data_IF_241245937115
#
_entry.id   IF_241245937115
#
_cell.length_a   1.000
_cell.length_b   1.000
_cell.length_c   1.000
_cell.angle_alpha   90.00
_cell.angle_beta   90.00
_cell.angle_gamma   90.00
#
_symmetry.space_group_name_H-M   'P 1'
#
loop_
_entity.id
_entity.type
_entity.pdbx_description
1 polymer ?
#
# COMPACT_ATOMS: atom_id res chain seq x y z
N UNK A 1 27.59 -1.52 -11.45
CA UNK A 1 26.11 -1.77 -11.80
C UNK A 1 26.13 -3.01 -10.67
N UNK A 2 24.73 -2.71 -9.90
CA UNK A 2 24.57 -3.87 -8.73
C UNK A 2 24.14 -5.41 -9.28
N UNK A 3 24.90 -6.22 -8.85
CA UNK A 3 24.54 -7.52 -8.81
C UNK A 3 23.41 -7.87 -8.74
N UNK A 4 23.01 -8.68 -9.74
CA UNK A 4 21.43 -8.62 -8.91
C UNK A 4 21.49 -10.28 -8.66
N UNK A 5 20.78 -10.69 -7.68
CA UNK A 5 21.14 -11.52 -6.76
C UNK A 5 20.02 -12.39 -6.68
N UNK A 6 19.98 -14.06 -7.11
CA UNK A 6 19.08 -15.09 -7.16
C UNK A 6 18.21 -15.26 -6.06
N UNK A 7 16.97 -15.15 -5.37
CA UNK A 7 16.29 -15.43 -4.39
C UNK A 7 15.51 -16.73 -4.42
N UNK A 8 16.52 -18.46 -4.11
CA UNK A 8 15.54 -19.68 -4.24
C UNK A 8 14.53 -20.04 -3.40
N UNK A 9 14.57 -19.25 -1.97
CA UNK A 9 13.87 -20.27 -0.95
C UNK A 9 13.09 -19.03 -0.51
N UNK A 10 11.46 -19.29 -0.23
CA UNK A 10 10.57 -18.78 0.87
C UNK A 10 11.83 -18.30 1.68
N UNK A 11 12.26 -19.21 2.54
CA UNK A 11 13.21 -18.80 3.88
C UNK A 11 14.29 -17.80 3.66
N UNK A 12 15.14 -18.09 2.36
CA UNK A 12 15.77 -16.78 1.84
C UNK A 12 15.20 -14.88 2.19
N UNK A 13 13.97 -15.33 2.19
CA UNK A 13 13.02 -14.06 1.69
C UNK A 13 12.97 -13.21 3.56
N UNK A 14 12.81 -13.95 4.61
CA UNK A 14 12.74 -13.90 6.02
C UNK A 14 14.34 -13.93 6.69
N UNK A 15 15.32 -14.94 6.12
CA UNK A 15 16.99 -15.15 7.06
C UNK A 15 17.30 -14.83 5.76
N UNK A 16 17.77 -13.94 5.25
CA UNK A 16 19.36 -13.20 4.56
C UNK A 16 20.51 -14.01 5.14
N UNK A 17 21.11 -15.16 4.63
CA UNK A 17 22.47 -15.23 5.05
C UNK A 17 23.47 -14.51 5.45
N UNK A 18 24.24 -14.71 6.26
CA UNK A 18 25.17 -14.25 6.89
C UNK A 18 26.56 -15.14 6.54
N UNK A 19 27.43 -14.87 6.20
CA UNK A 19 28.44 -15.73 6.01
C UNK A 19 28.90 -15.81 7.53
N UNK A 20 29.02 -15.25 8.68
CA UNK A 20 28.89 -15.32 9.75
C UNK A 20 28.08 -15.14 11.03
N UNK A 21 27.08 -15.69 10.45
CA UNK A 21 25.73 -15.67 11.85
C UNK A 21 25.35 -14.45 12.30
N UNK A 22 25.53 -13.17 11.98
CA UNK A 22 25.59 -12.08 12.57
C UNK A 22 24.28 -11.57 11.94
N UNK A 23 23.38 -11.26 12.88
CA UNK A 23 21.86 -10.83 12.58
C UNK A 23 21.74 -9.80 11.35
N UNK A 24 20.70 -9.91 10.36
CA UNK A 24 20.55 -8.89 9.45
C UNK A 24 19.20 -8.27 9.72
N UNK A 25 19.22 -6.93 9.82
CA UNK A 25 17.80 -6.29 9.57
C UNK A 25 17.79 -5.98 8.22
N UNK A 26 17.27 -6.16 7.65
CA UNK A 26 16.81 -5.52 5.83
C UNK A 26 15.19 -5.24 5.57
N UNK A 27 15.03 -3.98 4.73
CA UNK A 27 14.00 -3.66 4.24
C UNK A 27 13.36 -4.05 3.47
N UNK A 28 12.82 -4.55 2.40
CA UNK A 28 12.62 -4.90 0.89
C UNK A 28 11.55 -4.22 0.58
N UNK A 29 11.99 -3.27 -1.03
CA UNK A 29 10.62 -2.84 -1.48
C UNK A 29 10.19 -4.04 -2.94
N UNK A 30 8.87 -4.02 -2.91
CA UNK A 30 8.55 -5.12 -4.21
C UNK A 30 7.53 -4.38 -4.43
N UNK A 31 7.91 -4.33 -6.64
CA UNK A 31 6.79 -3.33 -7.18
C UNK A 31 5.71 -4.39 -7.57
N UNK A 32 4.00 -4.48 -6.84
CA UNK A 32 3.12 -4.98 -7.02
C UNK A 32 2.20 -4.26 -8.24
N UNK A 33 2.63 -3.29 -9.29
CA UNK A 33 1.78 -2.66 -10.12
C UNK A 33 1.02 -3.58 -11.03
N UNK A 34 1.60 -4.79 -11.44
CA UNK A 34 1.33 -5.62 -13.02
C UNK A 34 0.02 -6.04 -11.75
N UNK A 35 0.04 -6.22 -10.48
CA UNK A 35 -0.84 -7.08 -9.85
C UNK A 35 -2.34 -6.81 -9.52
N UNK A 36 -3.55 -7.90 -9.41
CA UNK A 36 -4.76 -7.54 -9.69
C UNK A 36 -4.45 -6.80 -7.71
N UNK A 37 -5.10 -5.90 -7.26
CA UNK A 37 -5.38 -5.48 -5.57
C UNK A 37 -5.66 -6.77 -5.09
N UNK A 38 -6.22 -7.74 -5.22
CA UNK A 38 -6.49 -8.77 -4.61
C UNK A 38 -5.08 -9.79 -4.49
N UNK A 39 -4.54 -9.97 -5.81
CA UNK A 39 -2.77 -10.50 -5.66
C UNK A 39 -2.55 -10.15 -4.73
N UNK A 40 -2.36 -8.86 -4.70
CA UNK A 40 -1.07 -7.54 -3.39
C UNK A 40 -1.79 -7.91 -2.10
N UNK A 41 -3.36 -8.15 -1.56
CA UNK A 41 -3.54 -8.20 -0.52
C UNK A 41 -3.47 -9.99 -0.30
N UNK A 42 -3.70 -10.59 -0.96
CA UNK A 42 -3.03 -12.00 -0.71
C UNK A 42 -1.36 -12.34 -0.42
N UNK A 43 -0.08 -11.88 -0.86
CA UNK A 43 0.94 -11.65 -0.99
C UNK A 43 1.32 -10.63 0.30
N UNK A 44 0.34 -9.80 0.55
CA UNK A 44 0.99 -8.74 1.51
C UNK A 44 0.30 -9.40 2.81
N UNK A 45 -1.13 -10.03 3.12
CA UNK A 45 -0.86 -10.61 4.04
C UNK A 45 -0.27 -11.95 4.92
N UNK A 46 -0.01 -12.82 3.33
CA UNK A 46 1.68 -13.73 3.79
C UNK A 46 2.80 -13.29 3.84
N UNK A 47 3.35 -11.83 3.71
CA UNK A 47 4.48 -11.21 3.83
C UNK A 47 4.23 -10.95 5.47
N UNK A 48 3.40 -10.14 5.85
CA UNK A 48 2.58 -10.17 7.23
C UNK A 48 2.84 -11.16 8.27
N UNK A 49 1.82 -11.98 8.09
CA UNK A 49 1.68 -13.99 8.82
C UNK A 49 2.89 -14.56 8.94
N UNK A 50 3.68 -14.37 7.86
CA UNK A 50 5.15 -15.00 7.99
C UNK A 50 6.20 -14.50 8.78
N UNK A 51 6.38 -12.89 8.64
CA UNK A 51 7.35 -12.54 9.47
C UNK A 51 8.05 -13.18 10.52
N UNK A 52 6.52 -12.88 11.56
CA UNK A 52 6.82 -13.10 12.78
C UNK A 52 7.74 -14.90 12.55
N UNK A 53 6.97 -16.05 12.36
CA UNK A 53 7.41 -17.61 12.73
C UNK A 53 9.08 -17.73 11.57
N UNK A 54 8.62 -16.90 10.48
CA UNK A 54 9.93 -16.85 9.43
C UNK A 54 11.08 -16.42 9.89
N UNK A 55 11.27 -15.31 10.45
CA UNK A 55 12.14 -14.33 11.18
C UNK A 55 12.89 -15.34 12.57
N UNK A 56 12.38 -16.07 12.91
CA UNK A 56 12.39 -16.49 14.14
C UNK A 56 13.10 -15.41 15.55
N UNK A 57 12.93 -14.08 15.32
CA UNK A 57 14.06 -13.25 15.75
C UNK A 57 15.03 -12.90 15.41
N UNK A 58 15.75 -13.94 14.84
CA UNK A 58 16.84 -13.72 14.48
C UNK A 58 17.15 -12.47 13.48
N UNK A 59 16.31 -12.14 12.58
CA UNK A 59 16.32 -11.39 11.98
C UNK A 59 15.26 -10.47 11.91
N UNK A 60 15.48 -9.03 11.64
CA UNK A 60 14.50 -8.00 11.55
C UNK A 60 13.86 -7.54 10.20
N UNK A 61 13.08 -8.05 9.23
CA UNK A 61 12.70 -7.87 8.46
C UNK A 61 11.55 -7.08 7.98
N UNK A 62 12.05 -5.97 7.15
CA UNK A 62 10.57 -5.36 6.87
C UNK A 62 10.17 -5.22 4.95
N UNK A 63 8.91 -5.17 4.69
CA UNK A 63 8.55 -4.85 3.45
C UNK A 63 7.74 -3.89 3.30
N UNK A 64 8.09 -2.86 1.71
CA UNK A 64 7.20 -2.12 1.13
C UNK A 64 6.69 -2.34 0.65
N UNK A 65 5.32 -2.83 -0.18
CA UNK A 65 4.68 -2.60 -1.44
C UNK A 65 4.09 -1.67 -2.03
N UNK A 66 4.35 -1.52 -3.35
CA UNK A 66 4.03 -0.60 -3.63
C UNK A 66 2.76 -0.84 -5.05
N UNK A 67 1.46 -0.80 -5.17
CA UNK A 67 0.98 -1.15 -6.42
C UNK A 67 0.39 0.19 -7.19
N UNK A 68 0.57 0.69 -8.28
CA UNK A 68 0.34 1.45 -9.24
C UNK A 68 -1.22 1.28 -9.82
N UNK A 69 -2.07 1.27 -9.36
CA UNK A 69 -3.15 0.69 -10.68
C UNK A 69 -3.59 1.77 -11.31
N UNK A 70 -3.08 2.97 -11.70
CA UNK A 70 -3.21 4.06 -12.65
C UNK A 70 -2.42 3.61 -13.95
N UNK A 71 -1.63 3.06 -13.89
CA UNK A 71 -0.96 2.64 -15.29
C UNK A 71 -1.19 1.42 -15.77
N UNK A 72 -2.38 0.79 -15.75
CA UNK A 72 -3.53 -0.29 -16.07
C UNK A 72 -3.85 0.09 -17.11
N UNK A 73 -4.76 1.60 -17.03
CA UNK A 73 -5.50 2.28 -18.02
C UNK A 73 -4.65 2.78 -18.97
N UNK A 74 -3.37 3.62 -18.63
CA UNK A 74 -2.65 4.30 -19.75
C UNK A 74 -2.51 3.76 -20.86
N UNK A 75 -2.32 2.41 -21.21
CA UNK A 75 -2.06 1.09 -22.37
C UNK A 75 -3.26 1.48 -22.90
N UNK A 76 -4.71 2.14 -23.06
CA UNK A 76 -5.86 1.98 -23.80
C UNK A 76 -5.48 3.16 -25.14
N UNK A 77 -4.41 3.90 -24.53
CA UNK A 77 -4.02 5.20 -26.06
C UNK A 77 -3.10 4.64 -27.49
N UNK A 78 -2.26 3.91 -27.11
CA UNK A 78 -1.33 3.89 -27.82
C UNK A 78 -1.58 1.95 -28.66
N UNK A 79 -2.47 0.69 -28.47
CA UNK A 79 -2.56 -0.41 -28.64
C UNK A 79 -3.56 -1.06 -29.61
N UNK A 80 -3.92 -0.29 -30.95
CA UNK A 80 -5.08 -1.19 -31.56
C UNK A 80 -4.58 -2.23 -32.17
N UNK A 81 -4.35 -2.97 -31.28
CA UNK A 81 -4.49 -4.29 -31.86
C UNK A 81 -3.71 -5.54 -31.06
N UNK A 82 -3.31 -5.50 -29.85
CA UNK A 82 -2.73 -6.50 -29.02
C UNK A 82 -3.77 -7.08 -28.13
N UNK A 83 -4.39 -8.58 -28.28
CA UNK A 83 -5.52 -9.38 -26.97
C UNK A 83 -4.59 -9.27 -25.79
N UNK A 84 -3.98 -8.28 -25.53
CA UNK A 84 -4.08 -8.79 -23.34
C UNK A 84 -4.68 -8.21 -23.04
N UNK A 85 -5.41 -9.24 -22.33
CA UNK A 85 -6.61 -9.53 -21.27
C UNK A 85 -6.50 -7.87 -20.57
N UNK A 86 -8.12 -7.10 -20.55
CA UNK A 86 -8.50 -5.70 -20.01
C UNK A 86 -8.40 -5.66 -18.73
N UNK A 87 -6.88 -5.63 -18.39
CA UNK A 87 -6.27 -5.70 -16.77
C UNK A 87 -6.81 -4.56 -15.57
N UNK A 88 -8.25 -4.83 -15.57
CA UNK A 88 -8.98 -3.71 -14.79
C UNK A 88 -8.98 -4.17 -13.44
N UNK A 89 -8.40 -3.39 -12.46
CA UNK A 89 -8.21 -3.31 -10.52
C UNK A 89 -9.90 -3.06 -10.30
N UNK A 90 -11.01 -2.97 -11.09
CA UNK A 90 -12.15 -2.32 -10.56
C UNK A 90 -12.60 -3.30 -9.44
N UNK A 91 -12.72 -2.92 -8.11
CA UNK A 91 -12.77 -3.54 -6.86
C UNK A 91 -13.68 -2.80 -5.93
N UNK A 92 -14.48 -3.49 -5.15
CA UNK A 92 -14.42 -2.54 -3.82
C UNK A 92 -14.18 -3.68 -2.49
N UNK A 93 -12.92 -2.80 -1.76
CA UNK A 93 -12.85 -3.54 -0.40
C UNK A 93 -13.06 -2.97 0.91
N UNK A 94 -13.72 -4.21 1.15
CA UNK A 94 -14.02 -4.18 2.61
C UNK A 94 -13.04 -4.37 3.64
N UNK A 95 -13.20 -3.54 4.96
CA UNK A 95 -12.61 -3.82 5.79
C UNK A 95 -12.94 -5.07 6.45
N UNK A 96 -11.89 -5.97 7.67
CA UNK A 96 -12.27 -7.55 7.86
C UNK A 96 -13.85 -7.74 8.83
N UNK A 97 -14.41 -6.59 9.45
CA UNK A 97 -15.74 -7.05 9.67
C UNK A 97 -17.27 -6.49 8.92
N UNK A 98 -16.42 -5.82 7.41
CA UNK A 98 -17.24 -5.31 6.83
C UNK A 98 -18.23 -6.49 5.72
N UNK A 99 -19.84 -6.01 5.98
CA UNK A 99 -20.45 -6.54 5.38
C UNK A 99 -20.96 -6.17 3.94
N UNK A 100 -20.69 -6.70 2.94
CA UNK A 100 -21.61 -6.35 1.50
C UNK A 100 -22.69 -5.55 1.06
N UNK A 101 -23.79 -5.81 1.95
CA UNK A 101 -25.33 -5.40 1.56
C UNK A 101 -24.88 -3.98 2.51
N UNK A 102 -24.23 -3.54 3.28
CA UNK A 102 -23.90 -2.01 4.11
C UNK A 102 -23.45 -1.55 3.42
N UNK A 103 -22.52 -1.68 2.26
CA UNK A 103 -21.88 -0.63 1.44
C UNK A 103 -22.02 -0.47 0.09
N UNK A 104 -22.63 -1.79 -0.80
CA UNK A 104 -23.15 -1.79 -1.94
C UNK A 104 -23.96 -0.98 -2.21
N UNK A 105 -24.62 0.08 -3.00
CA UNK A 105 -25.54 0.47 -3.73
C UNK A 105 -26.20 -0.32 -4.50
N UNK A 106 -25.26 0.04 -6.20
CA UNK A 106 -26.59 -0.89 -6.76
C UNK A 106 -25.31 -2.55 -6.75
N UNK A 107 -26.20 -3.70 -7.03
CA UNK A 107 -25.42 -5.16 -7.40
C UNK A 107 -25.17 -4.92 -8.40
N UNK A 108 -26.63 -4.88 -9.34
CA UNK A 108 -26.29 -5.41 -10.41
C UNK A 108 -25.51 -4.56 -11.71
N UNK A 109 -25.49 -2.98 -10.89
CA UNK A 109 -24.18 -2.19 -11.73
C UNK A 109 -22.49 -3.05 -10.90
N UNK A 110 -22.86 -3.32 -10.12
CA UNK A 110 -21.24 -4.10 -9.79
C UNK A 110 -21.07 -5.64 -10.54
N UNK A 111 -22.21 -6.12 -10.70
CA UNK A 111 -22.11 -7.47 -11.97
C UNK A 111 -21.71 -7.04 -12.94
N UNK A 112 -22.73 -6.29 -13.01
CA UNK A 112 -22.37 -5.89 -14.88
C UNK A 112 -21.11 -5.10 -15.28
N UNK A 113 -20.44 -4.60 -14.54
CA UNK A 113 -19.17 -4.23 -14.84
C UNK A 113 -17.81 -4.93 -14.12
N UNK A 114 -18.33 -5.95 -13.73
CA UNK A 114 -17.30 -6.95 -12.88
C UNK A 114 -16.50 -6.64 -12.12
N UNK A 115 -17.41 -5.69 -11.27
CA UNK A 115 -16.38 -5.19 -9.84
C UNK A 115 -15.90 -6.20 -9.12
N UNK A 116 -14.85 -6.40 -8.72
CA UNK A 116 -14.92 -7.24 -7.81
C UNK A 116 -14.68 -7.51 -6.16
N UNK A 117 -15.85 -8.26 -5.49
CA UNK A 117 -15.83 -7.70 -4.29
C UNK A 117 -14.49 -8.18 -3.23
N UNK A 118 -13.69 -7.57 -2.70
CA UNK A 118 -12.73 -7.94 -1.64
C UNK A 118 -13.01 -7.67 -0.14
N UNK A 119 -12.97 -8.94 0.75
CA UNK A 119 -12.33 -8.71 2.17
C UNK A 119 -10.72 -8.42 2.36
N UNK A 120 -10.75 -7.79 3.04
CA UNK A 120 -9.17 -7.53 3.27
C UNK A 120 -8.22 -7.87 4.40
N UNK A 121 -7.67 -7.95 5.09
CA UNK A 121 -7.31 -8.80 6.38
C UNK A 121 -7.15 -7.96 7.58
N UNK A 122 -7.24 -6.58 7.24
CA UNK A 122 -6.97 -5.53 8.06
C UNK A 122 -8.76 -5.08 8.12
N UNK A 123 -8.47 -4.42 9.73
CA UNK A 123 -9.94 -3.79 10.17
C UNK A 123 -10.15 -2.03 9.38
N UNK A 124 -11.10 -1.65 9.25
CA UNK A 124 -11.59 -0.18 8.94
C UNK A 124 -12.52 -0.22 7.75
N UNK A 125 -12.66 0.87 7.09
CA UNK A 125 -13.47 1.19 6.49
C UNK A 125 -13.35 0.71 4.99
N UNK A 126 -14.51 0.79 4.00
CA UNK A 126 -14.64 0.54 2.86
C UNK A 126 -14.18 1.16 1.58
N UNK A 127 -13.28 0.37 0.50
CA UNK A 127 -12.39 1.51 -0.47
C UNK A 127 -13.00 1.08 -1.82
N UNK A 128 -13.64 1.44 -2.55
CA UNK A 128 -13.60 1.42 -4.41
C UNK A 128 -12.38 2.20 -5.37
N UNK A 129 -11.92 1.16 -5.82
CA UNK A 129 -10.84 0.99 -6.85
C UNK A 129 -11.32 0.95 -8.14
N UNK A 130 -10.86 1.89 -8.81
CA UNK A 130 -11.05 1.77 -9.99
C UNK A 130 -9.55 2.15 -11.32
N UNK A 131 -8.45 1.68 -10.85
CA UNK A 131 -7.29 1.84 -11.27
C UNK A 131 -7.19 3.32 -11.51
N UNK A 132 -7.43 3.88 -10.44
CA UNK A 132 -7.04 5.36 -9.75
C UNK A 132 -6.58 5.78 -8.54
N UNK A 133 -5.61 4.52 -8.11
CA UNK A 133 -5.46 4.61 -6.55
C UNK A 133 -3.73 4.31 -6.74
N UNK A 134 -2.81 4.56 -5.97
CA UNK A 134 -1.88 4.14 -5.64
C UNK A 134 -1.87 3.81 -4.27
N UNK A 135 -1.59 2.46 -4.07
CA UNK A 135 -1.82 1.71 -3.06
C UNK A 135 0.11 1.47 -2.34
N UNK A 136 -0.26 1.48 -1.10
CA UNK A 136 0.99 1.75 -0.61
C UNK A 136 1.50 1.06 0.96
N UNK A 137 1.70 -0.26 1.03
CA UNK A 137 2.04 -0.92 2.37
C UNK A 137 3.65 -1.34 2.78
N UNK A 138 3.09 -0.78 4.02
CA UNK A 138 4.16 -1.02 5.58
C UNK A 138 3.88 -2.06 6.36
N UNK A 139 5.03 -3.36 6.21
CA UNK A 139 4.99 -4.09 6.84
C UNK A 139 6.38 -4.19 7.86
N UNK A 140 5.90 -3.53 8.97
CA UNK A 140 7.34 -3.35 9.42
C UNK A 140 7.50 -4.37 11.30
N UNK A 141 8.80 -4.55 11.46
CA UNK A 141 8.38 -4.94 13.02
C UNK A 141 8.85 -3.29 13.76
N UNK A 142 7.69 -4.12 15.01
CA UNK A 142 7.70 -2.79 16.13
C UNK A 142 9.10 -2.26 16.35
N UNK A 143 10.24 -2.91 16.75
CA UNK A 143 11.71 -2.82 16.71
C UNK A 143 12.01 -1.82 15.65
N UNK A 144 11.21 -1.74 14.69
CA UNK A 144 12.19 -0.80 13.64
C UNK A 144 12.60 0.75 14.35
N UNK A 145 11.48 1.04 14.78
CA UNK A 145 11.50 2.64 15.85
C UNK A 145 11.23 2.16 16.76
N UNK A 146 12.00 1.68 17.25
CA UNK A 146 12.08 0.96 19.07
C UNK A 146 12.33 2.65 20.07
N UNK A 147 12.96 4.08 19.82
CA UNK A 147 12.01 5.15 20.49
C UNK A 147 11.46 5.28 20.58
N UNK A 148 10.67 5.70 19.53
CA UNK A 148 9.17 6.17 19.28
C UNK A 148 8.06 5.24 19.79
N UNK A 149 8.43 4.05 20.42
CA UNK A 149 7.13 3.15 20.44
C UNK A 149 5.99 3.03 19.72
N UNK A 150 6.21 2.14 18.92
CA UNK A 150 4.91 2.62 18.21
C UNK A 150 4.03 1.76 18.41
N UNK A 151 2.43 2.42 18.54
CA UNK A 151 1.24 1.34 18.76
C UNK A 151 0.01 1.98 17.97
N UNK A 152 -0.55 1.45 17.81
CA UNK A 152 -1.99 1.58 16.94
C UNK A 152 -1.88 3.01 16.80
N UNK A 153 -2.39 4.13 18.02
CA UNK A 153 -2.67 5.20 17.56
C UNK A 153 -1.75 5.99 17.29
N UNK A 154 -0.14 6.36 16.97
CA UNK A 154 0.62 6.67 16.72
C UNK A 154 1.31 6.46 15.66
N UNK A 155 0.98 5.33 15.12
CA UNK A 155 1.92 4.76 13.35
C UNK A 155 1.21 5.71 12.55
N UNK A 156 -0.35 5.80 12.26
CA UNK A 156 -0.26 7.28 11.31
C UNK A 156 0.74 8.26 10.96
N UNK A 157 0.46 8.64 12.19
CA UNK A 157 1.15 10.16 12.38
C UNK A 157 2.45 9.92 12.23
N UNK A 158 3.51 8.99 12.50
CA UNK A 158 4.66 8.46 12.42
C UNK A 158 5.13 8.67 10.90
N UNK A 159 3.98 7.51 10.39
CA UNK A 159 4.47 6.80 8.80
C UNK A 159 4.35 8.35 7.90
N UNK A 160 3.25 9.51 8.14
CA UNK A 160 2.98 10.32 7.33
C UNK A 160 4.23 11.44 7.41
N UNK A 161 4.52 11.30 8.88
CA UNK A 161 6.01 12.63 9.30
C UNK A 161 7.31 11.83 9.23
N UNK A 162 7.48 10.39 9.00
CA UNK A 162 9.07 10.29 8.30
C UNK A 162 8.46 9.57 7.11
N UNK A 163 7.64 9.50 6.11
CA UNK A 163 7.88 9.21 4.67
C UNK A 163 6.83 10.25 4.12
N UNK A 164 6.12 10.74 4.13
CA UNK A 164 4.99 11.70 3.52
C UNK A 164 4.75 13.24 3.50
N UNK A 165 5.48 13.49 4.51
CA UNK A 165 5.51 15.20 5.11
C UNK A 165 6.34 15.67 4.22
N UNK A 166 7.72 15.28 3.81
CA UNK A 166 8.14 15.78 2.81
C UNK A 166 7.89 15.77 1.36
N UNK A 167 7.53 14.62 0.87
CA UNK A 167 6.65 14.58 -0.74
C UNK A 167 5.10 15.55 -0.62
N UNK A 168 4.56 15.81 0.40
CA UNK A 168 3.86 16.71 0.15
C UNK A 168 3.95 18.27 0.80
N UNK A 169 4.76 18.29 1.76
CA UNK A 169 5.44 19.87 2.19
C UNK A 169 6.40 20.18 2.09
N UNK A 170 7.43 19.66 0.65
CA UNK A 170 8.53 20.14 0.72
C UNK A 170 8.81 21.57 0.43
N UNK A 171 9.37 21.89 2.11
CA UNK A 171 9.00 23.39 2.14
C UNK A 171 10.49 23.78 1.50
N UNK A 172 10.37 25.50 1.26
CA UNK A 172 10.97 26.26 0.54
C UNK A 172 11.44 26.66 1.68
N UNK A 173 13.03 26.29 1.90
CA UNK A 173 14.01 26.45 3.12
C UNK A 173 13.84 28.14 3.31
N UNK A 174 13.39 28.56 3.01
CA UNK A 174 13.57 30.42 2.65
C UNK A 174 12.24 30.75 3.61
N UNK A 175 11.13 30.37 3.71
CA UNK A 175 9.16 30.58 4.53
C UNK A 175 9.09 30.05 5.74
N UNK A 176 10.49 29.58 6.49
CA UNK A 176 10.17 28.95 7.61
C UNK A 176 9.02 29.69 8.93
N UNK A 177 9.04 31.03 8.96
CA UNK A 177 8.88 31.77 9.99
C UNK A 177 7.20 31.91 10.28
N UNK A 178 6.61 32.00 8.99
CA UNK A 178 4.90 32.38 9.37
C UNK A 178 4.24 31.58 8.65
N UNK A 179 4.24 30.51 8.00
CA UNK A 179 3.36 29.59 7.51
C UNK A 179 3.08 28.01 8.18
N UNK A 180 3.40 28.37 9.27
CA UNK A 180 3.13 27.06 10.55
C UNK A 180 1.80 27.06 11.01
N UNK A 181 0.68 27.72 10.19
CA UNK A 181 -0.80 27.57 10.31
C UNK A 181 -1.41 26.93 9.72
N UNK A 182 -0.64 26.65 8.16
CA UNK A 182 -1.37 26.06 6.92
C UNK A 182 0.09 25.07 6.44
N UNK A 183 -0.31 24.17 7.30
CA UNK A 183 0.07 22.96 5.96
C UNK A 183 -0.83 22.30 5.36
N UNK A 184 -1.12 22.71 3.98
CA UNK A 184 -1.90 22.18 3.12
C UNK A 184 -2.14 20.60 3.19
N UNK A 185 -1.33 19.91 3.33
CA UNK A 185 -1.33 18.41 3.66
C UNK A 185 -0.65 18.14 5.65
N UNK A 186 -1.89 16.73 5.76
CA UNK A 186 -1.49 16.74 6.88
C UNK A 186 -2.02 15.09 7.36
N UNK A 187 -1.42 14.39 8.43
CA UNK A 187 -2.61 13.44 8.68
C UNK A 187 -3.73 14.03 9.49
N UNK A 188 -5.09 13.19 9.42
CA UNK A 188 -6.27 13.27 10.54
C UNK A 188 -7.02 11.95 10.95
N UNK A 189 -6.91 12.22 12.26
CA UNK A 189 -7.50 10.78 12.83
C UNK A 189 -6.30 9.17 11.75
N UNK A 190 -6.84 8.34 11.43
CA UNK A 190 -6.41 7.48 10.32
C UNK A 190 -6.16 7.79 8.89
N UNK A 191 -6.59 9.11 8.49
CA UNK A 191 -6.38 9.53 7.27
C UNK A 191 -5.92 10.29 6.58
N UNK A 192 -5.36 10.30 5.63
CA UNK A 192 -4.48 12.10 5.10
C UNK A 192 -5.67 12.57 4.66
N UNK A 193 -5.06 14.45 4.73
CA UNK A 193 -6.13 15.11 4.50
C UNK A 193 -5.76 16.35 3.59
N UNK A 194 -6.34 17.05 2.67
CA UNK A 194 -6.06 18.22 2.45
C UNK A 194 -6.53 19.17 2.84
N UNK A 195 -6.29 20.04 3.33
CA UNK A 195 -6.39 21.97 4.04
C UNK A 195 -7.07 22.68 3.04
N UNK A 196 -8.05 22.57 2.70
CA UNK A 196 -8.36 23.29 1.31
C UNK A 196 -9.01 24.95 2.23
N UNK A 197 -8.42 26.02 1.28
CA UNK A 197 -8.61 27.34 2.30
C UNK A 197 -9.77 28.01 1.70
N UNK A 198 -11.00 28.38 2.08
CA UNK A 198 -11.36 28.97 1.62
C UNK A 198 -11.24 30.62 2.00
N UNK A 199 -11.28 31.67 0.75
CA UNK A 199 -10.59 32.63 1.25
C UNK A 199 -12.04 33.55 1.93
N UNK A 200 -13.07 33.71 0.71
CA UNK A 200 -14.42 34.39 0.76
C UNK A 200 -14.90 33.87 2.10
N UNK A 201 -14.73 32.50 2.47
CA UNK A 201 -15.42 31.94 4.01
C UNK A 201 -14.62 31.91 4.81
N UNK A 202 -13.59 32.32 4.59
CA UNK A 202 -12.38 32.33 5.44
C UNK A 202 -12.62 30.83 6.46
N UNK A 203 -12.43 29.56 5.90
CA UNK A 203 -12.79 28.85 6.70
C UNK A 203 -11.85 27.34 5.92
N UNK A 204 -11.26 26.67 6.52
CA UNK A 204 -10.71 25.03 6.39
C UNK A 204 -11.85 24.14 5.98
N UNK A 205 -12.31 23.92 4.78
CA UNK A 205 -12.52 22.54 4.21
C UNK A 205 -11.41 21.51 4.14
N UNK A 206 -11.84 20.56 5.31
CA UNK A 206 -10.94 19.03 5.40
C UNK A 206 -11.41 18.61 4.33
N UNK A 207 -10.36 17.91 3.05
CA UNK A 207 -10.74 16.74 2.36
C UNK A 207 -9.92 15.28 2.66
N UNK A 208 -10.37 14.40 1.96
CA UNK A 208 -9.68 13.21 2.38
C UNK A 208 -8.93 12.90 1.09
N UNK A 209 -7.55 12.16 1.01
CA UNK A 209 -6.59 12.44 -0.42
C UNK A 209 -6.70 10.47 0.27
N UNK A 210 -6.25 10.65 1.71
CA UNK A 210 -5.83 8.78 1.11
C UNK A 210 -6.08 8.34 2.86
N UNK A 211 -6.82 6.90 2.73
CA UNK A 211 -7.11 6.24 4.04
C UNK A 211 -6.39 5.07 4.20
N UNK A 212 -6.22 4.88 5.55
CA UNK A 212 -5.23 4.20 5.74
C UNK A 212 -5.64 3.19 6.92
N UNK A 213 -5.14 1.80 6.70
CA UNK A 213 -5.91 0.67 7.67
C UNK A 213 -4.78 -0.46 8.10
N UNK A 214 -4.85 -0.71 9.50
CA UNK A 214 -3.79 -1.18 9.81
C UNK A 214 -4.38 -2.90 10.92
N UNK A 215 -2.71 -4.04 10.70
CA UNK A 215 -3.24 -4.89 11.41
C UNK A 215 -1.76 -4.82 12.35
N UNK A 216 -1.96 -5.41 13.40
CA UNK A 216 -1.41 -5.88 14.68
C UNK A 216 -1.18 -7.29 15.33
N UNK A 217 0.43 -7.68 15.30
CA UNK A 217 1.10 -8.87 15.39
C UNK A 217 1.67 -8.84 16.89
N UNK A 218 2.30 -9.89 17.28
CA UNK A 218 3.11 -9.84 18.38
C UNK A 218 4.21 -8.84 18.27
N UNK A 219 5.05 -9.22 16.95
CA UNK A 219 6.23 -8.48 16.67
C UNK A 219 6.14 -7.32 15.67
N UNK A 220 4.99 -7.58 14.81
CA UNK A 220 4.70 -7.01 13.51
C UNK A 220 3.37 -6.09 13.17
N UNK A 221 3.80 -4.80 12.25
CA UNK A 221 1.99 -4.37 12.12
C UNK A 221 2.66 -4.06 10.68
N UNK A 222 1.23 -4.11 10.39
CA UNK A 222 0.82 -3.27 8.44
C UNK A 222 0.37 -1.99 8.82
N UNK A 223 1.01 -0.83 8.08
CA UNK A 223 0.10 0.35 7.76
C UNK A 223 -0.27 0.06 6.56
N UNK A 224 -1.11 0.14 5.61
CA UNK A 224 -1.65 0.60 3.90
C UNK A 224 -2.26 1.65 3.84
N UNK A 225 -2.19 2.14 2.90
CA UNK A 225 -2.65 3.39 2.82
C UNK A 225 -3.28 3.54 0.95
N UNK A 226 -4.02 3.84 0.97
CA UNK A 226 -5.18 3.16 -0.40
C UNK A 226 -5.20 5.40 -0.70
N UNK A 227 -4.08 5.78 -1.65
CA UNK A 227 -4.29 6.83 -2.39
C UNK A 227 -5.34 7.30 -3.58
N UNK A 228 -6.56 8.27 -3.30
CA UNK A 228 -7.07 8.12 -4.75
C UNK A 228 -6.54 9.60 -5.44
N UNK A 229 -5.71 8.55 -6.49
CA UNK A 229 -4.86 9.52 -7.39
C UNK A 229 -5.95 10.50 -8.63
N UNK A 230 -6.99 10.29 -8.45
CA UNK A 230 -7.87 10.55 -9.44
C UNK A 230 -9.29 10.07 -8.71
N UNK A 231 -10.43 10.83 -8.95
CA UNK A 231 -11.66 10.51 -8.73
C UNK A 231 -12.78 10.39 -9.35
N UNK A 232 -13.12 9.30 -9.56
CA UNK A 232 -14.57 8.96 -10.21
C UNK A 232 -15.89 9.31 -9.44
N UNK A 233 -15.99 10.34 -8.94
CA UNK A 233 -17.34 10.15 -8.28
C UNK A 233 -18.64 10.00 -8.87
N UNK A 234 -18.90 9.71 -10.25
CA UNK A 234 -19.88 9.10 -10.62
C UNK A 234 -20.21 7.87 -10.57
N UNK A 235 -19.09 7.17 -10.69
CA UNK A 235 -18.96 5.73 -10.67
C UNK A 235 -18.70 5.18 -8.99
N UNK A 236 -18.27 6.14 -8.48
CA UNK A 236 -18.04 5.43 -6.87
C UNK A 236 -19.97 5.93 -6.03
N UNK A 237 -20.36 6.99 -6.37
CA UNK A 237 -21.45 7.36 -6.71
C UNK A 237 -22.99 6.15 -6.95
N UNK A 238 -22.52 4.80 -7.67
CA UNK A 238 -23.57 4.06 -7.90
C UNK A 238 -22.97 2.69 -7.16
N UNK A 239 -21.73 2.85 -7.46
CA UNK A 239 -21.15 1.59 -6.25
C UNK A 239 -21.19 1.41 -5.05
N UNK A 240 -20.83 2.21 -4.31
CA UNK A 240 -20.69 2.41 -2.66
C UNK A 240 -21.95 3.38 -2.28
N UNK A 241 -22.06 3.26 -1.10
CA UNK A 241 -23.12 3.82 -0.35
C UNK A 241 -22.15 4.69 0.28
N UNK A 242 -22.76 5.92 1.14
CA UNK A 242 -22.51 6.47 2.30
C UNK A 242 -22.49 5.50 3.67
N UNK A 243 -20.99 5.32 4.00
CA UNK A 243 -20.70 4.66 5.68
C UNK A 243 -21.20 5.01 6.74
N UNK A 244 -22.64 4.06 7.34
CA UNK A 244 -23.41 4.17 8.76
C UNK A 244 -21.99 5.19 9.47
N UNK A 245 -20.46 4.25 9.54
CA UNK A 245 -19.80 4.28 10.73
C UNK A 245 -18.72 5.52 10.02
N UNK A 246 -18.90 6.38 10.23
CA UNK A 246 -17.38 7.38 9.68
C UNK A 246 -16.95 8.27 10.66
N UNK A 247 -15.71 8.85 10.25
CA UNK A 247 -15.52 9.61 11.26
C UNK A 247 -16.15 10.96 11.42
N UNK A 248 -15.57 11.36 12.30
CA UNK A 248 -16.50 12.81 12.60
C UNK A 248 -16.43 13.96 12.13
N UNK A 249 -15.22 14.23 11.66
CA UNK A 249 -15.22 15.02 10.56
C UNK A 249 -15.25 15.11 9.19
N UNK A 250 -15.92 13.68 8.46
CA UNK A 250 -16.63 13.37 7.33
C UNK A 250 -17.87 14.50 7.67
N UNK A 251 -18.30 14.89 8.35
CA UNK A 251 -19.97 15.71 8.39
C UNK A 251 -20.75 14.92 7.89
N UNK A 252 -21.03 13.59 7.71
CA UNK A 252 -22.41 13.02 6.38
C UNK A 252 -21.69 13.52 5.29
N UNK A 253 -21.12 14.21 5.06
CA UNK A 253 -20.47 14.56 3.38
C UNK A 253 -20.92 13.40 2.37
N UNK A 254 -21.19 13.53 1.33
CA UNK A 254 -21.15 12.69 0.36
C UNK A 254 -20.05 12.41 -0.37
N UNK A 255 -19.40 11.42 -1.23
CA UNK A 255 -18.19 11.44 -1.49
C UNK A 255 -17.57 12.10 -2.32
N UNK A 256 -18.34 13.36 -3.13
CA UNK A 256 -17.75 14.23 -3.67
C UNK A 256 -17.63 15.09 -2.96
N UNK A 257 -17.71 15.52 -2.18
CA UNK A 257 -17.27 16.80 -1.14
C UNK A 257 -16.55 16.52 0.01
N UNK A 258 -15.93 15.29 0.62
CA UNK A 258 -15.22 14.55 1.77
C UNK A 258 -14.39 14.32 0.71
N UNK A 259 -13.55 13.89 -0.43
CA UNK A 259 -12.81 13.37 -1.06
C UNK A 259 -12.64 14.24 -1.99
N UNK A 260 -11.20 14.15 -2.31
CA UNK A 260 -10.35 14.91 -3.60
C UNK A 260 -9.04 14.17 -4.14
N UNK A 261 -9.31 14.37 -5.46
CA UNK A 261 -8.07 13.83 -6.29
C UNK A 261 -6.39 13.97 -5.65
N UNK A 262 -5.81 13.19 -5.71
CA UNK A 262 -4.60 13.64 -4.75
C UNK A 262 -3.61 14.19 -5.75
N UNK A 263 -3.72 14.15 -6.98
CA UNK A 263 -3.06 14.91 -8.41
C UNK A 263 -3.49 16.51 -8.32
N UNK A 264 -4.92 16.61 -7.96
CA UNK A 264 -5.14 18.16 -7.86
C UNK A 264 -4.87 19.02 -6.69
N UNK A 265 -4.50 17.97 -5.74
CA UNK A 265 -3.55 18.68 -4.54
C UNK A 265 -2.13 19.09 -4.37
N UNK A 266 -1.33 17.78 -5.13
CA UNK A 266 0.38 17.98 -5.12
C UNK A 266 0.45 19.26 -5.94
N UNK A 267 1.92 19.67 -5.62
CA UNK A 267 2.38 20.56 -6.93
C UNK A 267 2.84 20.07 -7.78
N UNK A 268 2.95 20.91 -8.83
CA UNK A 268 3.09 20.82 -10.44
C UNK A 268 4.18 19.92 -10.79
N UNK A 269 5.10 20.06 -9.90
CA UNK A 269 6.56 19.12 -9.90
C UNK A 269 6.00 17.94 -9.83
N UNK A 270 5.39 17.19 -9.03
CA UNK A 270 5.16 16.18 -8.31
C UNK A 270 3.69 15.65 -8.76
N UNK A 271 2.91 16.19 -9.77
CA UNK A 271 1.96 15.55 -10.43
C UNK A 271 1.83 14.58 -11.03
N UNK A 272 3.02 14.00 -10.94
CA UNK A 272 2.55 12.45 -11.11
C UNK A 272 3.22 11.09 -10.42
N UNK A 273 2.67 9.95 -10.48
CA UNK A 273 2.66 8.56 -9.20
C UNK A 273 4.51 8.57 -9.42
N UNK A 274 4.86 8.39 -10.62
CA UNK A 274 6.26 7.86 -10.13
C UNK A 274 7.24 8.82 -9.64
N UNK A 275 6.95 10.33 -9.66
CA UNK A 275 7.85 11.25 -8.82
C UNK A 275 7.22 10.77 -7.66
N UNK A 276 6.19 11.15 -7.02
CA UNK A 276 5.63 10.14 -5.67
C UNK A 276 6.12 9.35 -5.05
N UNK A 277 5.69 8.37 -5.89
CA UNK A 277 6.81 6.83 -5.44
C UNK A 277 7.99 6.83 -5.34
N UNK A 278 9.15 7.66 -6.33
CA UNK A 278 10.55 8.04 -6.00
C UNK A 278 10.99 9.15 -4.68
N UNK A 279 9.99 9.93 -4.30
CA UNK A 279 10.39 10.82 -3.70
C UNK A 279 9.72 9.86 -2.12
N UNK A 280 8.79 9.36 -2.16
CA UNK A 280 8.46 8.18 -0.96
C UNK A 280 10.11 7.09 -0.75
N UNK A 281 10.12 6.60 -1.45
CA UNK A 281 11.33 4.92 -1.51
C UNK A 281 12.48 6.51 -1.06
N UNK A 282 12.95 7.74 -1.47
CA UNK A 282 13.82 8.12 -1.28
C UNK A 282 14.02 8.75 0.61
N UNK A 283 12.65 9.20 1.03
CA UNK A 283 12.27 9.55 2.70
C UNK A 283 12.75 8.18 3.45
N UNK A 284 12.73 6.83 2.53
CA UNK A 284 12.52 5.81 3.59
C UNK A 284 13.92 5.39 3.07
N UNK A 285 15.23 5.70 2.27
CA UNK A 285 16.50 5.65 2.33
C UNK A 285 17.25 6.58 3.51
N UNK A 286 16.73 7.74 3.68
CA UNK A 286 17.17 8.45 4.19
C UNK A 286 16.84 8.69 5.59
N UNK A 287 15.76 7.98 6.07
CA UNK A 287 15.38 7.54 7.51
C UNK A 287 16.39 6.36 7.90
N UNK A 288 16.58 5.25 6.56
CA UNK A 288 17.58 4.17 7.19
C UNK A 288 18.87 4.93 7.22
N UNK A 289 19.61 5.85 6.72
CA UNK A 289 20.91 6.37 6.55
C UNK A 289 21.16 6.76 7.75
N UNK A 290 19.88 7.71 8.30
CA UNK A 290 20.02 7.99 9.71
C UNK A 290 20.49 7.27 11.07
N UNK A 291 19.29 6.02 11.23
CA UNK A 291 19.45 5.37 11.52
C UNK A 291 20.64 4.53 11.62
N UNK A 292 21.46 4.01 10.85
CA UNK A 292 22.51 3.24 10.24
C UNK A 292 24.01 4.17 11.14
N UNK A 293 23.64 5.43 11.41
CA UNK A 293 24.41 6.56 11.24
C UNK A 293 24.49 6.60 13.26
N UNK A 294 23.08 6.55 13.49
CA UNK A 294 22.87 7.05 15.12
C UNK A 294 23.47 5.69 16.01
N UNK A 295 23.46 4.64 15.24
CA UNK A 295 23.38 2.96 16.19
C UNK A 295 24.35 2.01 15.61
N UNK A 296 25.45 1.75 16.35
CA UNK A 296 26.57 1.19 15.80
C UNK A 296 26.51 -0.14 15.52
N UNK A 297 25.24 -0.38 16.48
CA UNK A 297 25.07 -1.83 16.93
C UNK A 297 23.83 -2.72 16.43
N UNK A 298 23.52 -1.63 15.49
CA UNK A 298 22.15 -1.89 14.65
C UNK A 298 22.36 -1.71 12.96
N UNK A 299 22.52 -2.03 11.90
CA UNK A 299 22.34 -1.65 10.68
C UNK A 299 21.04 -2.43 9.95
N UNK A 300 20.71 -1.43 9.41
CA UNK A 300 19.76 -1.50 8.15
C UNK A 300 20.06 -1.89 6.72
N UNK A 301 19.58 -2.45 6.22
CA UNK A 301 19.90 -2.48 4.42
C UNK A 301 18.66 -2.10 4.11
N UNK A 302 19.00 -1.52 2.98
CA UNK A 302 17.72 -1.09 1.89
C UNK A 302 17.36 -1.83 0.21
N UNK A 303 16.64 -2.74 0.41
CA UNK A 303 16.86 -3.90 -0.56
C UNK A 303 15.85 -3.73 -1.72
N UNK A 304 15.73 -3.70 -2.84
CA UNK A 304 14.93 -4.17 -4.09
C UNK A 304 14.55 -5.59 -4.29
N UNK A 305 13.22 -6.46 -4.71
CA UNK A 305 13.12 -7.07 -5.22
C UNK A 305 12.33 -7.01 -6.20
N UNK A 306 13.06 -7.57 -7.48
CA UNK A 306 12.59 -7.50 -8.52
C UNK A 306 11.97 -8.62 -8.94
N UNK A 307 10.83 -8.67 -9.31
CA UNK A 307 9.68 -9.51 -9.51
C UNK A 307 9.82 -10.43 -11.09
N UNK A 308 10.72 -9.51 -11.98
CA UNK A 308 10.95 -10.01 -13.08
C UNK A 308 9.70 -9.16 -14.11
N UNK A 309 8.81 -9.46 -13.65
CA UNK A 309 7.17 -8.76 -14.02
C UNK A 309 6.68 -7.29 -14.98
N UNK A 310 7.79 -6.42 -13.92
CA UNK A 310 7.54 -5.45 -14.52
C UNK A 310 8.64 -4.50 -15.13
N UNK A 311 8.62 -4.96 -16.63
CA UNK A 311 9.97 -5.08 -17.72
C UNK A 311 10.18 -4.08 -17.97
N UNK A 312 9.17 -3.01 -18.50
CA UNK A 312 8.86 -2.01 -18.90
C UNK A 312 8.22 -1.03 -17.56
N UNK A 313 8.56 -1.08 -16.59
CA UNK A 313 7.97 -0.16 -15.04
C UNK A 313 9.37 -0.48 -14.06
N UNK A 314 10.34 -0.75 -14.17
CA UNK A 314 11.18 -1.16 -13.15
C UNK A 314 11.14 0.28 -11.92
N UNK A 315 10.78 0.04 -10.66
CA UNK A 315 11.51 1.07 -10.00
C UNK A 315 12.82 1.29 -10.22
N UNK A 316 12.96 2.03 -10.84
CA UNK A 316 14.35 2.83 -11.02
C UNK A 316 13.72 4.24 -10.86
N UNK A 317 14.57 4.64 -9.36
CA UNK A 317 14.56 5.67 -8.76
C UNK A 317 15.53 6.51 -9.37
N UNK A 318 15.17 8.12 -8.86
CA UNK A 318 16.33 8.85 -9.69
C UNK A 318 17.74 8.71 -9.00
N UNK A 319 17.82 8.16 -8.03
CA UNK A 319 19.31 7.67 -7.94
C UNK A 319 19.46 6.01 -7.32
N UNK A 320 20.86 5.66 -6.80
CA UNK A 320 20.75 3.92 -6.36
C UNK A 320 20.40 4.32 -5.27
N UNK A 321 19.50 4.18 -4.75
CA UNK A 321 18.71 4.36 -3.65
C UNK A 321 18.88 2.88 -2.83
N UNK A 322 19.01 1.47 -3.06
CA UNK A 322 19.03 0.49 -3.13
C UNK A 322 20.82 -0.30 -2.32
N UNK A 323 20.68 -1.10 -1.53
CA UNK A 323 22.41 -1.64 -1.64
C UNK A 323 22.05 -2.88 -2.11
N UNK A 324 20.95 -3.17 -2.59
CA UNK A 324 20.81 -4.54 -3.23
C UNK A 324 20.12 -4.61 -4.27
N UNK A 325 19.98 -5.32 -5.36
CA UNK A 325 18.38 -5.72 -6.14
C UNK A 325 18.64 -7.26 -6.32
N UNK A 326 17.48 -8.18 -5.74
CA UNK A 326 16.94 -9.31 -5.49
C UNK A 326 15.99 -9.76 -6.66
N UNK A 327 16.42 -10.31 -7.76
CA UNK A 327 15.18 -11.07 -8.45
C UNK A 327 14.73 -11.98 -7.37
N UNK A 328 13.50 -12.44 -7.13
CA UNK A 328 12.64 -13.29 -7.50
C UNK A 328 11.91 -13.70 -8.69
N UNK A 329 12.00 -15.55 -8.58
CA UNK A 329 11.26 -16.33 -9.69
C UNK A 329 9.50 -16.17 -9.36
N UNK A 330 8.72 -15.72 -10.50
CA UNK A 330 7.61 -15.50 -10.26
C UNK A 330 6.67 -17.04 -9.87
N UNK A 331 7.25 -18.03 -9.90
CA UNK A 331 6.98 -19.38 -9.11
C UNK A 331 7.09 -19.00 -7.51
N UNK A 332 7.93 -18.02 -7.26
CA UNK A 332 8.66 -17.74 -5.79
C UNK A 332 7.16 -17.33 -4.71
N UNK A 333 6.46 -16.98 -5.56
CA UNK A 333 5.04 -15.66 -4.38
C UNK A 333 3.87 -16.90 -4.59
N UNK A 334 3.80 -17.78 -5.46
CA UNK A 334 2.81 -18.62 -5.55
C UNK A 334 3.62 -20.24 -4.36
N UNK A 335 4.63 -20.24 -4.28
CA UNK A 335 5.51 -21.07 -3.51
C UNK A 335 5.00 -20.49 -1.79
N UNK A 336 5.06 -19.22 -2.18
CA UNK A 336 5.01 -18.27 -0.74
C UNK A 336 3.58 -18.62 -0.49
N UNK A 337 2.73 -18.08 -1.04
CA UNK A 337 0.82 -18.42 -0.67
C UNK A 337 0.40 -19.54 -0.22
N UNK A 338 1.22 -20.83 -0.80
CA UNK A 338 0.96 -21.77 -0.80
C UNK A 338 1.03 -22.39 0.52
N UNK A 339 2.55 -22.00 1.16
CA UNK A 339 3.56 -22.11 2.48
C UNK A 339 2.36 -21.67 3.66
N UNK A 340 2.03 -19.87 3.23
CA UNK A 340 0.78 -19.29 4.14
C UNK A 340 -0.36 -20.55 4.62
N UNK A 341 -0.89 -20.50 3.28
CA UNK A 341 -2.41 -21.40 3.55
C UNK A 341 -1.92 -23.20 3.95
N UNK A 342 -0.81 -23.58 3.62
CA UNK A 342 -0.75 -25.15 4.61
C UNK A 342 -0.29 -25.27 5.64
N UNK A 343 0.71 -24.24 6.13
CA UNK A 343 1.24 -24.32 7.17
C UNK A 343 1.31 -24.52 8.69
N UNK A 344 1.31 -25.44 9.33
CA UNK A 344 0.33 -25.27 10.59
C UNK A 344 0.32 -24.18 11.74
N UNK A 345 1.44 -23.43 11.56
CA UNK A 345 1.26 -22.10 12.29
C UNK A 345 0.46 -21.23 11.61
N UNK A 346 0.53 -21.05 10.48
CA UNK A 346 -0.26 -19.56 9.72
C UNK A 346 -1.78 -20.81 8.67
N UNK A 347 -2.25 -21.87 8.37
CA UNK A 347 -3.46 -21.91 7.63
C UNK A 347 -4.81 -21.80 8.06
N UNK A 348 -4.52 -21.43 9.53
CA UNK A 348 -6.08 -20.60 9.98
C UNK A 348 -5.66 -19.33 9.82
N UNK A 349 -4.93 -18.43 9.94
CA UNK A 349 -4.93 -17.01 9.88
C UNK A 349 -5.64 -16.41 8.55
N UNK A 350 -5.56 -16.99 7.43
CA UNK A 350 -5.95 -16.35 6.34
C UNK A 350 -7.46 -15.44 6.30
N UNK A 351 -7.66 -14.16 6.62
CA UNK A 351 -8.34 -13.43 6.23
C UNK A 351 -8.45 -12.68 4.88
N UNK A 352 -8.13 -12.71 3.99
CA UNK A 352 -7.93 -12.05 2.26
C UNK A 352 -9.11 -12.76 1.57
N UNK A 353 -10.01 -12.42 1.14
CA UNK A 353 -10.97 -13.48 0.45
C UNK A 353 -11.65 -12.85 -0.69
N UNK A 354 -12.16 -13.66 -1.80
CA UNK A 354 -13.12 -12.90 -2.86
C UNK A 354 -14.31 -13.24 -1.91
N UNK A 355 -15.33 -12.07 -2.48
CA UNK A 355 -17.02 -12.25 -2.48
C UNK A 355 -18.07 -12.39 -3.07
N UNK A 356 -18.85 -13.13 -2.62
CA UNK A 356 -20.12 -12.75 -3.40
C UNK A 356 -20.71 -11.49 -3.12
N UNK A 357 -22.02 -11.37 -4.47
CA UNK A 357 -22.84 -10.20 -3.78
C UNK A 357 -23.53 -10.20 -2.45
N UNK A 358 -23.81 -11.67 -1.70
CA UNK A 358 -24.12 -11.80 -0.18
C UNK A 358 -23.05 -11.81 0.54
N UNK A 359 -21.93 -11.35 0.18
CA UNK A 359 -20.81 -11.42 1.14
C UNK A 359 -20.45 -12.75 1.47
N UNK A 360 -20.49 -14.05 0.72
CA UNK A 360 -19.91 -14.60 1.07
C UNK A 360 -18.68 -15.15 0.74
N UNK A 361 -17.99 -16.10 0.81
CA UNK A 361 -16.54 -16.60 0.76
C UNK A 361 -16.29 -16.93 -0.73
N UNK A 362 -15.78 -17.01 -1.31
CA UNK A 362 -16.00 -17.48 -3.13
C UNK A 362 -14.05 -18.29 -3.15
N UNK A 363 -14.42 -19.24 -3.79
CA UNK A 363 -12.86 -20.04 -3.93
C UNK A 363 -11.87 -18.53 -4.73
N UNK A 364 -11.04 -19.08 -4.54
CA UNK A 364 -9.78 -18.50 -5.53
C UNK A 364 -10.14 -18.93 -7.05
N UNK A 365 -10.74 -20.36 -7.38
CA UNK A 365 -10.52 -20.14 -8.65
C UNK A 365 -11.43 -19.74 -9.68
N UNK A 366 -12.52 -18.85 -8.72
CA UNK A 366 -13.43 -17.89 -8.96
C UNK A 366 -12.42 -16.63 -9.99
N UNK A 367 -11.40 -16.37 -9.54
CA UNK A 367 -10.58 -15.71 -9.50
C UNK A 367 -9.95 -15.94 -11.51
N UNK A 368 -11.09 -15.62 -12.42
CA UNK A 368 -10.65 -15.94 -13.35
C UNK A 368 -9.64 -15.36 -14.92
N UNK A 369 -8.55 -15.11 -13.84
CA UNK A 369 -7.27 -14.08 -14.94
C UNK A 369 -6.09 -15.08 -14.55
N UNK A 370 -5.14 -14.64 -15.53
CA UNK A 370 -3.60 -15.21 -15.39
C UNK A 370 -3.50 -14.49 -14.07
N UNK A 371 -2.92 -15.26 -12.96
CA UNK A 371 -2.58 -14.46 -11.52
C UNK A 371 -1.05 -15.16 -11.70
N UNK A 372 -0.69 -13.65 -10.74
CA UNK A 372 1.32 -14.41 -10.15
C UNK A 372 0.97 -15.26 -9.16
N UNK A 373 -0.05 -15.03 -8.15
CA UNK A 373 -0.60 -16.13 -7.30
C UNK A 373 -0.74 -17.05 -7.00
N UNK A 374 -2.09 -17.27 -7.43
CA UNK A 374 -2.82 -18.27 -7.64
C UNK A 374 -2.53 -19.85 -8.46
N UNK A 375 -1.18 -19.32 -9.21
CA UNK A 375 -0.95 -20.48 -10.35
C UNK A 375 -0.33 -21.31 -9.83
#
# INVERSE_FOLDING_TARGET
MNKIMRVSSVHELFRPFSKHEKRKNVLYVINCTKFHVYEQLLIEECLYRLSSPLSEGLNNIGFVLINNTCLNDEKKREDVGSTVSNRTNKCVVFGLSGKVQNFIKDINYVNDNKIWLIKRYTGGGTVYINNNCLLISLILPFNFEKEKKLYPSNITEWVFNSFYNSVFNHLDSKKKKENFLLKKFNYHENDYVYNDYDNLCKNVFIKKVGGNAQAFSKNYFVHHTSFLWSCNYDEMEKVIINPLKQPLYRNKRNHKDFLVSLEECLPNHMNNQRTFIDTFLYNIRELINKKNNQHNDIYWYFNNIDLRINLHEPIQPYCNIFDKVYSVDTNLLSKLYHYFCSNDQTKNLRSTHLLDHRGEVLSNDCFYRPSFILT
#
